data_IF_382716450146
#
_entry.id   IF_382716450146
#
_cell.length_a   1.000
_cell.length_b   1.000
_cell.length_c   1.000
_cell.angle_alpha   90.00
_cell.angle_beta   90.00
_cell.angle_gamma   90.00
#
_symmetry.space_group_name_H-M   'P 1'
#
loop_
_entity.id
_entity.type
_entity.pdbx_description
1 polymer ?
#
# COMPACT_ATOMS: atom_id res chain seq x y z
N UNK A 1 -11.65 20.50 17.97
CA UNK A 1 -11.03 20.74 16.35
C UNK A 1 -12.40 20.72 15.41
N UNK A 2 -12.89 21.77 14.83
CA UNK A 2 -13.59 21.60 13.45
C UNK A 2 -13.14 21.09 12.17
N UNK A 3 -13.55 20.69 11.43
CA UNK A 3 -12.69 19.87 10.06
C UNK A 3 -11.99 21.22 9.20
N UNK A 4 -12.59 22.31 9.24
CA UNK A 4 -12.46 23.52 8.68
C UNK A 4 -11.46 24.40 9.18
N UNK A 5 -10.99 23.94 10.80
CA UNK A 5 -10.00 24.78 11.28
C UNK A 5 -8.94 25.04 10.67
N UNK A 6 -8.38 26.23 10.64
CA UNK A 6 -6.83 26.28 10.10
C UNK A 6 -5.95 25.44 11.39
N UNK A 7 -4.90 24.69 10.66
CA UNK A 7 -3.97 24.22 11.20
C UNK A 7 -3.27 25.45 12.15
N UNK A 8 -2.75 25.21 13.26
CA UNK A 8 -1.66 26.01 13.54
C UNK A 8 -0.74 26.03 12.86
N UNK A 9 0.61 27.33 13.07
CA UNK A 9 2.07 27.01 12.03
C UNK A 9 2.63 25.88 12.49
N UNK A 10 2.65 25.63 13.41
CA UNK A 10 3.67 24.74 14.43
C UNK A 10 3.14 23.16 13.46
N UNK A 11 2.23 22.85 13.71
CA UNK A 11 1.07 21.71 12.74
C UNK A 11 1.41 21.87 11.12
N UNK A 12 1.16 22.86 10.32
CA UNK A 12 1.36 23.34 9.01
C UNK A 12 2.97 22.71 8.50
N UNK A 13 4.03 23.15 9.65
CA UNK A 13 5.21 23.23 9.32
C UNK A 13 6.05 21.65 9.61
N UNK A 14 5.28 20.79 10.42
CA UNK A 14 5.02 19.25 10.47
C UNK A 14 4.57 18.69 9.52
N UNK A 15 3.44 19.26 9.06
CA UNK A 15 3.20 17.94 7.75
C UNK A 15 4.08 18.72 6.22
N UNK A 16 4.62 19.59 6.09
CA UNK A 16 5.47 19.70 5.44
C UNK A 16 6.48 19.30 5.75
N UNK A 17 7.12 19.01 6.69
CA UNK A 17 8.53 18.32 6.54
C UNK A 17 8.42 17.00 6.87
N UNK A 18 6.71 16.35 7.03
CA UNK A 18 6.29 14.72 6.43
C UNK A 18 6.27 14.94 5.13
N UNK A 19 5.59 15.76 4.71
CA UNK A 19 5.57 15.98 2.71
C UNK A 19 7.00 15.72 1.73
N UNK A 20 8.03 16.15 2.76
CA UNK A 20 9.41 16.54 2.11
C UNK A 20 10.06 15.17 2.38
N UNK A 21 10.55 14.61 3.65
CA UNK A 21 10.26 13.29 3.78
C UNK A 21 9.86 12.12 2.94
N UNK A 22 8.37 12.44 2.72
CA UNK A 22 7.49 11.28 2.00
C UNK A 22 8.43 11.60 0.14
N UNK A 23 8.89 12.77 -0.38
CA UNK A 23 9.30 12.80 -1.16
C UNK A 23 10.99 12.50 -1.59
N UNK A 24 11.46 12.48 -0.50
CA UNK A 24 12.81 12.11 -0.45
C UNK A 24 12.86 10.49 -0.67
N UNK A 25 11.62 9.75 -0.45
CA UNK A 25 12.04 8.18 -1.23
C UNK A 25 12.13 7.93 -2.36
N UNK A 26 13.23 7.63 -2.53
CA UNK A 26 13.79 7.38 -3.87
C UNK A 26 12.43 6.22 -4.75
N UNK A 27 12.71 6.67 -6.03
CA UNK A 27 11.69 5.85 -6.60
C UNK A 27 11.46 4.77 -6.68
N UNK A 28 10.54 3.73 -5.99
CA UNK A 28 10.23 2.65 -5.75
C UNK A 28 11.47 1.34 -6.82
N UNK A 29 11.83 0.71 -7.07
CA UNK A 29 12.79 0.17 -8.28
C UNK A 29 12.16 -1.28 -7.83
N UNK A 30 11.53 -1.53 -8.85
CA UNK A 30 11.18 -3.17 -8.80
C UNK A 30 12.08 -3.91 -8.96
N UNK A 31 12.66 -4.77 -9.02
CA UNK A 31 13.35 -5.24 -9.81
C UNK A 31 12.94 -6.80 -10.66
N UNK A 32 12.97 -6.55 -12.02
CA UNK A 32 12.58 -7.73 -13.17
C UNK A 32 12.78 -8.75 -12.34
N UNK A 33 13.68 -9.27 -12.09
CA UNK A 33 14.28 -10.38 -11.49
C UNK A 33 14.47 -10.67 -10.76
N UNK A 34 14.16 -12.13 -9.84
CA UNK A 34 14.07 -11.97 -8.46
C UNK A 34 14.65 -13.77 -7.98
N UNK A 35 16.03 -13.58 -7.54
CA UNK A 35 16.64 -14.53 -7.39
C UNK A 35 16.20 -15.56 -6.59
N UNK A 36 16.54 -17.10 -6.96
CA UNK A 36 16.00 -18.14 -6.57
C UNK A 36 16.41 -18.42 -4.86
N UNK A 37 16.67 -17.01 -4.43
CA UNK A 37 17.54 -17.11 -2.91
C UNK A 37 16.19 -16.19 -2.00
N UNK A 38 15.64 -16.29 -2.23
CA UNK A 38 13.90 -16.03 -1.61
C UNK A 38 13.33 -17.29 -0.73
N UNK A 39 13.33 -17.08 -0.07
CA UNK A 39 13.08 -17.89 1.10
C UNK A 39 11.35 -18.12 1.78
N UNK A 40 11.09 -16.78 1.75
CA UNK A 40 9.51 -16.48 1.71
C UNK A 40 9.16 -15.46 1.52
N UNK A 41 7.73 -15.46 0.56
CA UNK A 41 6.80 -14.54 0.39
C UNK A 41 6.04 -13.73 1.02
N UNK A 42 6.19 -12.53 1.33
CA UNK A 42 4.84 -11.87 2.20
C UNK A 42 3.89 -10.78 1.37
N UNK A 43 2.88 -11.41 1.50
CA UNK A 43 1.79 -10.69 0.32
C UNK A 43 0.66 -10.10 1.49
N UNK A 44 0.77 -8.91 1.23
CA UNK A 44 -0.41 -7.25 1.90
C UNK A 44 -0.78 -7.01 0.73
N UNK A 45 -2.39 -7.22 1.24
CA UNK A 45 -3.38 -6.43 0.86
C UNK A 45 -4.50 -5.91 1.50
N UNK A 46 -5.06 -4.94 1.21
CA UNK A 46 -5.72 -3.62 1.74
C UNK A 46 -6.55 -3.48 0.81
N UNK A 47 -8.06 -3.02 0.77
CA UNK A 47 -9.38 -3.00 0.43
C UNK A 47 -10.27 -1.88 0.81
N UNK A 48 -10.45 -0.30 -0.37
CA UNK A 48 -11.45 0.50 0.29
C UNK A 48 -12.22 0.59 -0.59
N UNK A 49 -13.81 0.99 -0.50
CA UNK A 49 -14.66 1.37 -1.52
C UNK A 49 -14.15 1.74 -2.81
N UNK A 50 -13.24 2.33 -3.09
CA UNK A 50 -12.39 2.75 -4.54
C UNK A 50 -11.92 2.11 -5.03
N UNK A 51 -10.55 1.36 -4.33
CA UNK A 51 -9.73 0.75 -5.23
C UNK A 51 -9.07 -0.42 -3.93
N UNK A 52 -8.75 -1.60 -4.66
CA UNK A 52 -7.78 -2.61 -4.18
C UNK A 52 -6.30 -2.75 -4.35
N UNK A 53 -5.23 -2.58 -3.69
CA UNK A 53 -4.32 -2.43 -3.39
C UNK A 53 -3.58 -3.73 -2.77
N UNK A 54 -2.58 -4.31 -3.45
CA UNK A 54 -1.50 -5.70 -3.27
C UNK A 54 -0.13 -4.90 -3.31
N UNK A 55 0.57 -5.52 -2.25
CA UNK A 55 2.20 -5.25 -2.16
C UNK A 55 2.93 -6.48 -1.89
N UNK A 56 3.79 -7.32 -2.88
CA UNK A 56 4.67 -8.36 -2.47
C UNK A 56 5.97 -8.44 -1.95
N UNK A 57 6.22 -8.74 -1.14
CA UNK A 57 7.96 -8.78 -0.48
C UNK A 57 8.29 -9.92 -0.51
N UNK A 58 9.49 -9.64 -1.18
CA UNK A 58 10.08 -11.47 -1.22
C UNK A 58 11.68 -11.25 0.03
N UNK A 59 11.45 -12.00 1.01
CA UNK A 59 12.90 -12.37 2.01
C UNK A 59 13.80 -13.14 1.89
N UNK A 60 14.95 -12.82 1.53
CA UNK A 60 16.26 -13.64 1.41
C UNK A 60 16.38 -14.63 2.68
N UNK A 61 16.42 -16.00 2.50
CA UNK A 61 16.66 -16.83 4.19
C UNK A 61 18.63 -16.51 4.13
N UNK A 62 18.77 -15.31 5.17
CA UNK A 62 20.52 -15.42 5.71
C UNK A 62 20.29 -15.83 6.91
N UNK A 63 20.96 -15.69 7.37
CA UNK A 63 21.81 -15.87 9.57
C UNK A 63 22.14 -14.39 9.26
N UNK A 64 21.79 -13.46 8.44
CA UNK A 64 22.07 -11.71 8.68
C UNK A 64 20.75 -11.40 8.89
N UNK A 65 20.58 -9.78 9.48
CA UNK A 65 19.21 -9.10 9.44
C UNK A 65 18.96 -8.60 7.94
N UNK A 66 18.21 -9.95 7.47
CA UNK A 66 17.72 -9.45 5.88
C UNK A 66 16.50 -8.43 5.51
N UNK A 67 16.91 -7.44 4.72
CA UNK A 67 15.54 -6.22 4.24
C UNK A 67 14.67 -7.08 3.24
N UNK A 68 13.31 -7.12 3.69
CA UNK A 68 12.13 -7.44 2.38
C UNK A 68 12.37 -6.22 1.30
N UNK A 69 12.28 -7.41 0.48
CA UNK A 69 12.60 -6.31 -1.29
C UNK A 69 10.86 -6.24 -1.37
N UNK A 70 10.30 -5.42 -1.94
CA UNK A 70 9.67 -5.13 -2.74
C UNK A 70 9.22 -5.84 -4.24
N UNK A 71 8.97 -6.43 -4.32
CA UNK A 71 9.04 -7.60 -5.88
C UNK A 71 7.82 -7.43 -6.94
N UNK A 72 6.85 -7.01 -6.27
CA UNK A 72 5.39 -6.87 -7.16
C UNK A 72 4.46 -5.89 -6.15
N UNK A 73 3.70 -5.03 -6.40
CA UNK A 73 2.91 -4.45 -6.51
C UNK A 73 1.85 -3.89 -7.20
N UNK A 74 0.82 -4.25 -7.09
CA UNK A 74 -0.72 -3.83 -8.02
C UNK A 74 -1.87 -3.27 -7.38
N UNK A 75 -2.31 -2.45 -8.32
CA UNK A 75 -3.51 -1.75 -7.70
C UNK A 75 -4.83 -1.95 -8.67
N UNK A 76 -5.66 -2.51 -7.92
CA UNK A 76 -7.08 -2.36 -9.09
C UNK A 76 -8.30 -1.61 -8.42
N UNK A 77 -8.68 -0.87 -9.19
CA UNK A 77 -10.23 0.63 -9.06
C UNK A 77 -11.39 -0.68 -8.84
N UNK A 78 -12.31 -0.50 -8.34
CA UNK A 78 -13.30 -0.97 -7.87
C UNK A 78 -14.54 0.04 -8.83
N UNK A 79 -15.45 -0.33 -9.77
CA UNK A 79 -15.91 -0.09 -10.65
C UNK A 79 -17.36 1.07 -9.48
N UNK A 80 -17.36 1.93 -9.74
CA UNK A 80 -18.48 3.00 -9.01
C UNK A 80 -19.53 2.44 -9.50
N UNK A 81 -20.12 2.23 -8.53
CA UNK A 81 -21.76 1.20 -8.89
C UNK A 81 -22.71 2.74 -8.57
N UNK A 82 -23.75 3.77 -9.27
CA UNK A 82 -24.51 4.76 -9.11
C UNK A 82 -25.39 4.72 -7.98
N UNK A 83 -26.07 2.92 -7.23
CA UNK A 83 -27.00 2.45 -6.54
C UNK A 83 -25.94 1.57 -5.34
N UNK A 84 -26.24 2.37 -4.36
CA UNK A 84 -25.18 1.53 -2.63
C UNK A 84 -26.44 0.27 -2.91
N UNK A 85 -26.74 -0.05 -2.90
CA UNK A 85 -27.65 -1.46 -3.23
C UNK A 85 -26.51 -2.39 -3.84
N UNK A 86 -26.14 -2.12 -4.46
CA UNK A 86 -25.15 -2.74 -5.76
C UNK A 86 -23.53 -2.60 -5.35
N UNK A 87 -23.17 -1.51 -4.63
CA UNK A 87 -22.09 -1.56 -4.38
C UNK A 87 -21.34 -2.69 -3.35
N UNK A 88 -20.27 -3.10 -3.62
CA UNK A 88 -19.98 -4.00 -3.09
C UNK A 88 -19.55 -3.87 -1.54
N UNK A 89 -19.50 -4.69 -0.46
CA UNK A 89 -19.12 -4.32 0.54
C UNK A 89 -17.64 -4.22 1.24
N UNK A 90 -17.00 -3.84 1.39
CA UNK A 90 -15.48 -3.59 2.13
C UNK A 90 -15.25 -5.07 2.89
N UNK A 91 -16.05 -6.06 3.59
CA UNK A 91 -15.30 -7.02 4.00
C UNK A 91 -15.61 -7.86 2.15
N UNK A 92 -16.48 -7.90 1.34
CA UNK A 92 -16.06 -8.31 0.62
C UNK A 92 -15.54 -7.84 -0.60
N UNK A 93 -15.02 -7.06 -0.27
CA UNK A 93 -13.37 -6.23 -0.66
C UNK A 93 -11.83 -6.72 -0.43
N UNK A 94 -12.09 -6.99 0.88
CA UNK A 94 -11.21 -7.34 0.88
C UNK A 94 -11.15 -8.57 0.82
N UNK A 95 -11.75 -9.62 1.20
CA UNK A 95 -11.83 -11.29 0.65
C UNK A 95 -11.61 -11.00 -0.81
N UNK A 96 -11.89 -10.41 -1.74
CA UNK A 96 -11.54 -9.94 -3.03
C UNK A 96 -9.94 -9.48 -3.20
N UNK A 97 -9.28 -8.82 -2.21
CA UNK A 97 -7.98 -8.49 -2.38
C UNK A 97 -7.19 -9.36 -2.00
N UNK A 98 -7.95 -10.35 -0.89
CA UNK A 98 -7.01 -12.16 -0.33
C UNK A 98 -6.79 -12.74 -1.58
N UNK A 99 -8.29 -12.44 -2.46
CA UNK A 99 -7.92 -13.61 -3.94
C UNK A 99 -7.18 -13.35 -4.70
N UNK A 100 -6.56 -11.77 -4.96
CA UNK A 100 -5.29 -11.39 -5.65
C UNK A 100 -3.96 -11.59 -5.12
N UNK A 101 -4.01 -11.40 -4.22
CA UNK A 101 -2.66 -11.46 -3.62
C UNK A 101 -2.11 -12.56 -3.49
#
# INVERSE_FOLDING_TARGET
>A
MSWDEKLELEEMRRCSELEKAFNQFNVIEVTRWIPQEYSEIHVFVDASERAVGLAVYARRSSSMTCKPQLIYGKTRLIPKRESRKLSVSIPRLELLAVTLG
#
